data_IF_081387410070
#
_entry.id   IF_081387410070
#
_cell.length_a   1.000
_cell.length_b   1.000
_cell.length_c   1.000
_cell.angle_alpha   90.00
_cell.angle_beta   90.00
_cell.angle_gamma   90.00
#
_symmetry.space_group_name_H-M   'P 1'
#
loop_
_entity.id
_entity.type
_entity.pdbx_description
1 polymer ?
#
# COMPACT_ATOMS: atom_id res chain seq x y z
N UNK A 1 57.97 -12.06 36.52
CA UNK A 1 57.62 -11.16 35.97
C UNK A 1 57.22 -11.32 34.58
N UNK A 2 57.91 -12.32 34.02
CA UNK A 2 57.54 -13.14 32.26
C UNK A 2 55.76 -13.57 32.39
N UNK A 3 55.60 -14.57 33.42
CA UNK A 3 54.24 -15.05 33.03
C UNK A 3 52.91 -14.66 33.49
N UNK A 4 53.70 -13.02 34.24
CA UNK A 4 52.03 -12.00 34.15
C UNK A 4 51.84 -11.29 32.97
N UNK A 5 52.98 -10.98 32.62
CA UNK A 5 53.00 -10.50 31.05
C UNK A 5 52.46 -10.90 30.29
N UNK A 6 52.76 -12.46 30.13
CA UNK A 6 51.91 -13.42 29.03
C UNK A 6 50.54 -13.46 29.46
N UNK A 7 49.96 -13.76 30.56
CA UNK A 7 48.64 -13.76 31.02
C UNK A 7 47.59 -12.59 30.88
N UNK A 8 48.56 -10.96 30.41
CA UNK A 8 47.99 -9.75 30.29
C UNK A 8 47.83 -9.65 28.94
N UNK A 9 48.49 -10.46 28.29
CA UNK A 9 48.58 -9.68 26.32
C UNK A 9 47.67 -10.84 25.90
N UNK A 10 47.47 -12.64 26.68
CA UNK A 10 46.53 -12.89 26.47
C UNK A 10 44.56 -12.59 27.14
N UNK A 11 45.16 -11.97 28.10
CA UNK A 11 43.67 -11.30 28.31
C UNK A 11 43.06 -10.31 27.38
N UNK A 12 44.17 -9.39 27.03
CA UNK A 12 43.77 -8.25 25.87
C UNK A 12 43.55 -8.77 24.35
N UNK A 13 44.52 -10.19 23.56
CA UNK A 13 43.90 -10.97 22.49
C UNK A 13 42.48 -11.18 22.89
N UNK A 14 41.87 -11.80 23.71
CA UNK A 14 40.51 -12.38 24.03
C UNK A 14 39.86 -11.27 24.00
N UNK A 15 39.89 -9.96 24.71
CA UNK A 15 39.15 -8.93 24.39
C UNK A 15 39.02 -7.99 22.69
N UNK A 16 39.95 -8.44 22.25
CA UNK A 16 40.05 -7.74 20.82
C UNK A 16 39.60 -8.93 19.95
N UNK A 17 39.45 -9.94 20.65
CA UNK A 17 39.09 -11.13 19.51
C UNK A 17 37.28 -11.04 19.80
N UNK A 18 36.94 -10.84 20.84
CA UNK A 18 35.22 -10.29 21.65
C UNK A 18 34.69 -9.48 20.81
N UNK A 19 35.74 -8.40 20.78
CA UNK A 19 35.17 -7.07 19.92
C UNK A 19 34.97 -7.08 18.57
N UNK A 20 35.74 -8.15 17.90
CA UNK A 20 35.71 -8.62 16.64
C UNK A 20 35.02 -9.36 15.88
N UNK A 21 34.40 -10.04 17.12
CA UNK A 21 33.12 -11.20 16.94
C UNK A 21 32.11 -10.06 17.08
N UNK A 22 31.70 -9.27 18.04
CA UNK A 22 30.70 -8.29 18.11
C UNK A 22 30.35 -7.18 16.87
N UNK A 23 31.86 -7.01 16.20
CA UNK A 23 31.47 -5.61 15.23
C UNK A 23 31.20 -6.71 13.52
N UNK A 24 31.71 -7.91 13.59
CA UNK A 24 31.51 -9.10 12.85
C UNK A 24 29.36 -9.31 12.50
N UNK A 25 29.26 -9.49 13.85
CA UNK A 25 27.64 -9.51 14.16
C UNK A 25 26.42 -8.16 13.65
N UNK A 26 27.75 -7.26 14.04
CA UNK A 26 26.66 -5.93 13.57
C UNK A 26 26.97 -5.59 12.12
N UNK A 27 27.69 -6.16 11.44
CA UNK A 27 27.90 -6.51 10.17
C UNK A 27 27.05 -7.68 9.69
N UNK A 28 26.77 -8.61 10.15
CA UNK A 28 26.20 -9.75 9.36
C UNK A 28 24.63 -9.92 9.55
N UNK A 29 24.48 -8.27 10.71
CA UNK A 29 22.62 -8.06 10.35
C UNK A 29 22.56 -7.47 8.95
N UNK A 30 23.11 -8.38 8.06
CA UNK A 30 22.38 -8.45 6.94
C UNK A 30 21.31 -9.70 6.32
N UNK A 31 20.01 -8.80 6.13
CA UNK A 31 19.08 -9.59 6.07
C UNK A 31 19.34 -10.09 4.80
N UNK A 32 19.61 -11.70 4.57
CA UNK A 32 20.06 -12.31 3.39
C UNK A 32 18.64 -12.39 2.96
N UNK A 33 18.38 -11.52 1.32
CA UNK A 33 17.20 -11.72 0.58
C UNK A 33 17.26 -13.52 0.16
N UNK A 34 16.23 -14.55 0.93
CA UNK A 34 16.34 -15.59 0.58
C UNK A 34 15.19 -15.70 -0.51
N UNK A 35 15.53 -16.59 -1.61
CA UNK A 35 14.65 -15.86 -2.67
C UNK A 35 15.63 -15.61 -3.75
N UNK A 36 16.27 -14.99 -4.42
CA UNK A 36 16.83 -14.86 -5.55
C UNK A 36 17.27 -15.62 -6.36
N UNK A 37 16.71 -16.91 -6.53
CA UNK A 37 17.05 -17.89 -7.76
C UNK A 37 17.09 -16.73 -8.87
N UNK A 38 18.28 -16.37 -9.88
CA UNK A 38 18.62 -16.29 -11.42
C UNK A 38 18.34 -17.08 -11.88
N UNK A 39 16.81 -16.75 -12.33
CA UNK A 39 15.80 -17.99 -13.05
C UNK A 39 16.15 -16.87 -14.61
N UNK A 40 16.91 -17.75 -15.72
CA UNK A 40 16.75 -17.37 -16.91
C UNK A 40 15.01 -17.26 -17.26
N UNK A 41 15.16 -15.94 -18.07
CA UNK A 41 13.23 -16.06 -18.93
C UNK A 41 12.72 -14.59 -19.00
N UNK A 42 11.78 -14.54 -19.79
CA UNK A 42 11.41 -13.38 -20.45
C UNK A 42 9.84 -13.37 -18.92
N UNK A 43 9.43 -12.02 -18.17
CA UNK A 43 8.20 -12.00 -17.34
C UNK A 43 7.70 -10.85 -18.60
N UNK A 44 6.67 -11.37 -19.28
CA UNK A 44 6.08 -10.50 -20.31
C UNK A 44 4.46 -11.17 -20.12
N UNK A 45 3.31 -10.02 -20.09
CA UNK A 45 2.17 -10.05 -19.85
C UNK A 45 1.78 -9.36 -21.56
N UNK A 46 0.49 -9.88 -21.77
CA UNK A 46 0.48 -9.62 -22.45
C UNK A 46 -0.98 -9.59 -23.13
N UNK A 47 -1.84 -9.66 -24.38
CA UNK A 47 -3.11 -10.22 -24.60
C UNK A 47 -3.31 -10.91 -26.15
N UNK A 48 -4.52 -11.27 -25.95
CA UNK A 48 -5.36 -11.66 -26.86
C UNK A 48 -5.64 -10.97 -27.88
N UNK A 49 -5.23 -10.15 -28.83
CA UNK A 49 -6.46 -9.27 -29.73
C UNK A 49 -6.02 -9.37 -30.97
N UNK A 50 -7.61 -10.22 -31.62
CA UNK A 50 -7.74 -10.31 -32.85
C UNK A 50 -7.66 -11.76 -33.31
N UNK A 51 -7.11 -12.39 -32.44
CA UNK A 51 -6.63 -14.06 -32.19
C UNK A 51 -5.19 -14.06 -32.07
N UNK A 52 -4.58 -13.43 -31.73
CA UNK A 52 -3.16 -13.34 -31.94
C UNK A 52 -2.66 -12.56 -30.46
N UNK A 53 -1.61 -13.68 -30.14
CA UNK A 53 -0.80 -13.12 -28.84
C UNK A 53 0.32 -11.57 -29.05
N UNK A 54 -0.26 -10.78 -28.19
CA UNK A 54 0.28 -9.36 -28.38
C UNK A 54 0.90 -8.90 -26.93
N UNK A 55 2.80 -9.32 -26.60
CA UNK A 55 2.71 -8.66 -25.57
C UNK A 55 2.90 -7.18 -25.50
N UNK A 56 2.87 -7.05 -23.71
CA UNK A 56 2.63 -5.68 -23.29
C UNK A 56 1.83 -4.73 -23.85
N UNK A 57 0.70 -5.37 -24.18
CA UNK A 57 -0.83 -4.75 -24.85
C UNK A 57 -2.07 -5.85 -24.49
N UNK A 58 -2.49 -4.77 -23.45
CA UNK A 58 -4.45 -5.83 -23.84
C UNK A 58 -4.92 -4.26 -24.42
N UNK A 59 -6.38 -4.93 -24.72
CA UNK A 59 -7.34 -3.99 -25.39
C UNK A 59 -7.56 -2.59 -24.86
N UNK A 60 -7.43 -1.58 -25.53
CA UNK A 60 -8.09 0.06 -24.76
C UNK A 60 -9.38 -0.20 -24.64
N UNK A 61 -10.11 0.37 -23.62
CA UNK A 61 -11.33 0.45 -23.08
C UNK A 61 -12.13 1.99 -23.25
N UNK A 62 -13.18 1.72 -24.62
CA UNK A 62 -14.22 2.86 -24.50
C UNK A 62 -15.43 2.70 -23.94
N UNK A 63 -15.67 4.12 -23.45
CA UNK A 63 -16.80 4.41 -23.00
C UNK A 63 -17.59 5.17 -23.24
N UNK A 64 -18.80 4.88 -23.89
CA UNK A 64 -20.16 5.54 -24.89
C UNK A 64 -21.07 5.17 -24.24
N UNK A 65 -21.79 6.33 -24.39
CA UNK A 65 -23.23 6.36 -24.45
C UNK A 65 -23.89 6.07 -22.67
N UNK A 66 -22.79 5.80 -21.94
CA UNK A 66 -23.68 6.05 -20.42
C UNK A 66 -24.66 6.53 -19.78
N UNK A 67 -25.36 6.41 -19.45
CA UNK A 67 -26.60 6.92 -18.51
C UNK A 67 -26.29 7.24 -16.99
N UNK A 68 -26.96 7.93 -16.34
CA UNK A 68 -26.84 8.46 -14.95
C UNK A 68 -28.04 7.18 -14.07
N UNK A 69 -27.92 6.43 -12.74
CA UNK A 69 -28.81 5.66 -12.70
C UNK A 69 -29.04 4.28 -13.28
N UNK A 70 -28.36 3.96 -14.63
CA UNK A 70 -28.21 2.44 -15.35
C UNK A 70 -27.71 1.55 -14.40
N UNK A 71 -28.03 0.91 -14.31
CA UNK A 71 -27.11 -0.90 -13.84
C UNK A 71 -25.54 -1.15 -14.33
N UNK A 72 -25.11 -1.46 -13.34
CA UNK A 72 -23.70 -1.86 -14.05
C UNK A 72 -23.93 -2.45 -15.47
N UNK A 73 -22.93 -1.89 -16.21
CA UNK A 73 -22.70 -2.88 -17.64
C UNK A 73 -21.68 -3.30 -17.66
N UNK A 74 -21.34 -4.53 -18.28
CA UNK A 74 -20.07 -4.73 -18.50
C UNK A 74 -19.90 -4.35 -20.22
N UNK A 75 -18.76 -3.89 -20.07
CA UNK A 75 -18.11 -2.96 -21.23
C UNK A 75 -17.49 -3.85 -21.62
N UNK A 76 -16.30 -4.55 -21.52
CA UNK A 76 -15.24 -5.51 -22.35
C UNK A 76 -14.87 -6.53 -21.34
N UNK A 77 -14.58 -7.23 -22.47
CA UNK A 77 -13.44 -8.25 -22.26
C UNK A 77 -11.91 -8.54 -22.39
N UNK A 78 -11.27 -9.10 -22.15
CA UNK A 78 -9.80 -8.38 -22.73
C UNK A 78 -9.46 -10.03 -21.78
N UNK A 79 -8.74 -10.84 -22.89
CA UNK A 79 -7.66 -12.07 -22.42
C UNK A 79 -6.63 -11.73 -21.79
N UNK A 80 -6.15 -11.70 -20.78
CA UNK A 80 -4.63 -11.77 -20.26
C UNK A 80 -4.19 -12.99 -20.87
N UNK A 81 -2.87 -13.06 -20.87
CA UNK A 81 -1.78 -13.98 -20.94
C UNK A 81 -0.84 -14.08 -20.45
N UNK A 82 0.01 -15.25 -20.27
CA UNK A 82 1.39 -14.98 -19.78
C UNK A 82 2.15 -15.65 -21.42
N UNK A 83 2.63 -14.62 -21.89
CA UNK A 83 3.60 -14.59 -23.09
C UNK A 83 4.71 -14.82 -23.18
N UNK A 84 5.29 -14.87 -21.68
CA UNK A 84 6.53 -14.74 -21.13
C UNK A 84 6.99 -16.64 -21.11
N UNK A 85 7.90 -16.65 -20.44
CA UNK A 85 8.44 -18.04 -20.22
C UNK A 85 8.89 -18.25 -18.91
N UNK A 86 8.39 -17.16 -17.78
CA UNK A 86 8.18 -17.62 -15.97
C UNK A 86 7.08 -17.47 -15.83
N UNK A 87 6.62 -18.51 -14.68
CA UNK A 87 5.47 -17.70 -13.83
C UNK A 87 5.71 -16.55 -12.93
N UNK A 88 4.67 -15.82 -12.95
CA UNK A 88 4.44 -14.76 -12.35
C UNK A 88 2.84 -14.75 -11.58
N UNK A 89 2.95 -13.68 -10.92
CA UNK A 89 1.81 -12.82 -10.15
C UNK A 89 0.75 -11.81 -10.97
N UNK A 90 -0.23 -11.71 -10.57
CA UNK A 90 -0.68 -10.06 -10.86
C UNK A 90 -1.15 -9.79 -9.46
N UNK A 91 -0.68 -8.53 -9.50
CA UNK A 91 -1.03 -7.44 -7.99
C UNK A 91 -1.34 -5.99 -8.07
N UNK A 92 -1.33 -5.67 -9.24
CA UNK A 92 -1.93 -4.16 -9.46
C UNK A 92 -2.34 -3.91 -10.30
N UNK A 93 -3.70 -3.20 -10.49
CA UNK A 93 -4.10 -2.53 -11.84
C UNK A 93 -4.36 -0.43 -12.05
N UNK A 94 -3.86 -0.20 -13.09
CA UNK A 94 -4.28 1.36 -12.83
C UNK A 94 -4.42 1.38 -14.25
N UNK A 95 -4.89 2.90 -14.25
CA UNK A 95 -5.69 3.72 -15.62
C UNK A 95 -4.77 4.75 -15.86
N UNK A 96 -4.92 4.90 -17.05
CA UNK A 96 -3.67 6.20 -17.65
C UNK A 96 -4.60 6.47 -18.93
N UNK A 97 -3.84 7.47 -19.42
CA UNK A 97 -3.80 8.17 -21.01
C UNK A 97 -5.50 8.59 -21.45
N UNK A 98 -5.77 8.92 -20.73
CA UNK A 98 -7.39 9.85 -21.04
C UNK A 98 -7.40 9.95 -22.39
N UNK A 99 -8.12 9.82 -23.23
CA UNK A 99 -8.13 10.65 -24.40
C UNK A 99 -9.40 10.92 -24.36
N UNK A 100 -10.13 12.05 -24.60
CA UNK A 100 -11.54 12.61 -25.44
C UNK A 100 -11.31 12.30 -26.91
N UNK A 101 -12.78 11.51 -27.02
CA UNK A 101 -13.37 10.57 -28.21
C UNK A 101 -13.89 11.61 -29.02
N UNK A 102 -14.40 13.09 -28.73
CA UNK A 102 -15.07 14.11 -29.74
C UNK A 102 -14.26 15.33 -29.48
N UNK A 103 -12.95 15.55 -29.48
CA UNK A 103 -12.13 16.70 -29.53
C UNK A 103 -12.47 18.28 -30.14
N UNK A 104 -13.65 17.58 -31.14
CA UNK A 104 -14.36 18.75 -32.30
C UNK A 104 -15.53 19.35 -31.25
N UNK A 105 -16.03 18.66 -30.09
CA UNK A 105 -17.17 18.85 -29.72
C UNK A 105 -17.22 20.49 -28.65
N UNK A 106 -15.96 21.16 -28.49
CA UNK A 106 -15.67 22.08 -27.70
C UNK A 106 -15.72 21.62 -26.26
N UNK A 107 -16.03 20.67 -26.03
CA UNK A 107 -15.97 19.73 -24.48
C UNK A 107 -14.62 19.25 -24.56
N UNK A 108 -14.44 19.19 -22.98
CA UNK A 108 -13.46 17.89 -22.27
C UNK A 108 -14.33 16.80 -21.76
N UNK A 109 -14.57 15.67 -22.85
CA UNK A 109 -15.12 14.22 -22.84
C UNK A 109 -14.32 13.75 -21.90
N UNK A 110 -13.32 13.74 -21.25
CA UNK A 110 -12.50 13.23 -19.95
C UNK A 110 -13.07 13.46 -18.93
N UNK A 111 -13.75 14.81 -18.71
CA UNK A 111 -13.79 14.65 -17.12
C UNK A 111 -15.12 13.91 -16.78
N UNK A 112 -15.53 12.45 -17.84
CA UNK A 112 -16.47 11.52 -17.71
C UNK A 112 -15.61 10.16 -16.71
N UNK A 113 -14.69 10.49 -16.12
CA UNK A 113 -13.81 9.67 -15.35
C UNK A 113 -14.11 9.86 -14.05
N UNK A 114 -14.73 11.47 -13.30
CA UNK A 114 -14.74 11.52 -12.46
C UNK A 114 -16.24 11.14 -11.64
N UNK A 115 -17.08 10.95 -12.55
CA UNK A 115 -18.56 9.73 -11.95
C UNK A 115 -18.88 8.39 -12.69
N UNK A 116 -17.35 8.07 -13.79
CA UNK A 116 -17.69 6.50 -13.98
C UNK A 116 -16.93 5.41 -13.02
N UNK A 117 -17.92 4.87 -12.38
CA UNK A 117 -17.66 3.96 -11.56
C UNK A 117 -17.12 2.47 -12.35
N UNK A 118 -16.25 1.84 -11.92
CA UNK A 118 -16.00 0.40 -12.46
C UNK A 118 -15.34 -0.26 -11.13
N UNK A 119 -16.25 -1.54 -11.77
CA UNK A 119 -15.48 -3.01 -11.36
C UNK A 119 -14.94 -3.77 -12.28
N UNK A 120 -13.76 -3.98 -11.49
CA UNK A 120 -13.22 -4.76 -12.82
C UNK A 120 -12.97 -6.02 -11.74
N UNK A 121 -12.73 -7.50 -12.38
CA UNK A 121 -12.12 -8.98 -12.01
C UNK A 121 -11.55 -9.44 -13.31
N UNK A 122 -10.48 -10.20 -12.70
CA UNK A 122 -9.61 -10.72 -13.42
C UNK A 122 -9.38 -12.43 -12.72
N UNK A 123 -9.55 -13.33 -14.00
CA UNK A 123 -9.81 -14.54 -13.63
C UNK A 123 -10.93 -15.02 -12.63
N UNK A 124 -12.51 -14.36 -12.55
CA UNK A 124 -13.18 -14.17 -11.61
C UNK A 124 -12.90 -13.71 -9.84
N UNK A 125 -11.72 -13.44 -10.00
CA UNK A 125 -11.17 -12.67 -8.68
C UNK A 125 -11.55 -10.90 -8.78
N UNK A 126 -12.22 -10.45 -7.89
CA UNK A 126 -12.54 -9.01 -7.85
C UNK A 126 -10.79 -8.17 -7.81
N UNK A 127 -10.64 -7.48 -8.05
CA UNK A 127 -9.40 -6.52 -8.13
C UNK A 127 -9.43 -5.09 -8.14
N UNK A 128 -10.58 -4.66 -8.24
CA UNK A 128 -11.31 -2.70 -7.81
C UNK A 128 -12.45 -2.81 -8.31
N UNK A 129 -13.05 -1.85 -7.04
CA UNK A 129 -14.19 -1.47 -7.08
C UNK A 129 -14.29 0.27 -7.00
N UNK A 130 -14.55 1.09 -7.82
CA UNK A 130 -14.38 2.40 -7.26
C UNK A 130 -14.35 3.58 -8.97
N UNK A 131 -13.91 4.49 -8.68
CA UNK A 131 -13.96 5.88 -9.62
C UNK A 131 -13.03 5.47 -10.98
N UNK A 132 -13.37 5.73 -11.66
CA UNK A 132 -11.70 5.82 -12.51
C UNK A 132 -10.88 6.46 -12.85
N UNK A 133 -11.20 7.46 -12.14
CA UNK A 133 -10.25 8.97 -11.71
C UNK A 133 -9.71 8.64 -10.13
N UNK A 134 -10.16 7.26 -9.91
CA UNK A 134 -9.21 7.19 -8.88
C UNK A 134 -8.09 6.07 -8.84
N UNK A 135 -8.04 5.20 -9.97
CA UNK A 135 -7.36 4.20 -10.73
C UNK A 135 -6.33 4.59 -10.85
N UNK A 136 -5.59 5.48 -10.41
CA UNK A 136 -4.01 5.99 -10.71
C UNK A 136 -2.63 5.44 -10.00
N UNK A 137 -1.94 5.49 -10.34
CA UNK A 137 -0.77 5.08 -9.75
C UNK A 137 -0.39 5.83 -8.45
N UNK A 138 -0.42 6.95 -8.21
CA UNK A 138 -0.40 7.46 -7.05
C UNK A 138 -1.50 6.89 -5.85
N UNK A 139 -2.52 6.72 -6.97
CA UNK A 139 -3.57 6.04 -6.01
C UNK A 139 -3.65 4.90 -5.26
N UNK A 140 -2.74 4.30 -5.69
CA UNK A 140 -2.14 2.65 -5.63
C UNK A 140 -2.25 1.74 -7.04
N UNK A 141 -3.78 1.13 -6.61
CA UNK A 141 -4.47 0.21 -7.25
C UNK A 141 -4.29 -1.39 -7.32
N UNK A 142 -3.41 -1.68 -5.85
CA UNK A 142 -2.89 -3.21 -5.47
C UNK A 142 -4.22 -3.73 -5.39
N UNK A 143 -4.81 -5.29 -5.36
CA UNK A 143 -5.30 -6.11 -5.03
C UNK A 143 -4.81 -7.33 -4.73
N UNK A 144 -5.86 -8.23 -4.01
CA UNK A 144 -4.85 -9.43 -3.50
C UNK A 144 -4.41 -10.51 -4.96
N UNK A 145 -3.14 -10.72 -4.87
CA UNK A 145 -2.16 -11.43 -6.12
C UNK A 145 -2.55 -12.39 -6.20
N UNK A 146 -2.58 -12.15 -7.56
CA UNK A 146 -3.59 -13.72 -8.43
C UNK A 146 -1.76 -14.36 -8.94
N UNK A 147 -1.91 -15.28 -8.12
CA UNK A 147 -0.35 -16.51 -8.59
C UNK A 147 -1.26 -17.50 -9.15
N UNK A 148 0.06 -18.11 -9.69
CA UNK A 148 0.27 -19.66 -10.60
C UNK A 148 0.02 -19.10 -11.75
N UNK A 149 0.43 -17.86 -12.30
CA UNK A 149 0.21 -18.17 -13.62
C UNK A 149 1.07 -18.58 -14.41
N UNK A 150 1.27 -19.78 -15.27
CA UNK A 150 1.99 -20.47 -15.97
C UNK A 150 2.76 -19.71 -17.45
N UNK A 151 3.45 -20.28 -17.46
CA UNK A 151 3.58 -19.37 -19.46
C UNK A 151 3.11 -20.01 -20.56
N UNK A 152 1.90 -19.59 -20.91
CA UNK A 152 0.98 -19.84 -21.72
C UNK A 152 -0.67 -19.35 -20.95
N UNK A 153 -0.41 -19.29 -19.86
CA UNK A 153 -1.85 -19.16 -19.06
C UNK A 153 -2.39 -18.41 -19.33
N UNK A 154 -3.76 -18.32 -19.49
CA UNK A 154 -4.86 -17.18 -20.02
C UNK A 154 -5.68 -16.72 -18.92
N UNK A 155 -5.45 -15.44 -18.41
CA UNK A 155 -6.82 -15.14 -17.58
C UNK A 155 -7.83 -14.11 -18.17
N UNK A 156 -9.04 -14.59 -18.27
CA UNK A 156 -10.06 -13.28 -18.56
C UNK A 156 -10.23 -12.17 -17.52
N UNK A 157 -10.02 -10.48 -17.75
CA UNK A 157 -10.40 -9.58 -17.36
C UNK A 157 -11.79 -8.93 -17.50
N UNK A 158 -12.61 -8.67 -16.98
CA UNK A 158 -14.07 -8.56 -16.85
C UNK A 158 -13.77 -6.75 -16.50
N UNK A 159 -14.52 -6.24 -17.59
CA UNK A 159 -14.90 -4.47 -16.70
C UNK A 159 -16.16 -4.23 -17.28
N UNK A 160 -16.68 -3.89 -15.83
CA UNK A 160 -18.44 -3.48 -15.77
C UNK A 160 -17.99 -1.67 -15.19
N UNK A 161 -18.81 -1.02 -15.64
CA UNK A 161 -18.96 0.71 -15.58
C UNK A 161 -20.43 0.85 -15.16
N UNK A 162 -21.31 1.78 -14.95
CA UNK A 162 -21.93 2.61 -14.48
C UNK A 162 -21.95 4.01 -14.17
N UNK A 163 -22.80 4.79 -14.56
CA UNK A 163 -22.22 6.39 -14.23
C UNK A 163 -23.28 6.49 -12.50
N UNK A 164 -22.30 7.78 -11.91
CA UNK A 164 -22.77 8.01 -10.91
C UNK A 164 -24.72 8.44 -11.04
N UNK A 165 -25.63 7.94 -9.72
CA UNK A 165 -26.92 8.68 -10.23
C UNK A 165 -27.03 10.14 -9.87
N UNK A 166 -25.80 10.64 -9.19
CA UNK A 166 -25.99 12.32 -9.31
C UNK A 166 -25.09 12.72 -10.35
N UNK A 167 -24.49 11.97 -11.44
CA UNK A 167 -23.88 12.77 -12.45
C UNK A 167 -25.36 13.77 -13.02
N UNK A 168 -25.05 14.66 -13.59
CA UNK A 168 -25.90 15.96 -14.65
C UNK A 168 -25.78 15.89 -15.64
N UNK A 169 -26.91 16.55 -16.60
CA UNK A 169 -26.41 16.76 -17.64
C UNK A 169 -25.41 16.98 -18.37
N UNK A 170 -24.17 17.58 -18.10
CA UNK A 170 -22.92 18.13 -18.39
C UNK A 170 -22.04 16.92 -18.96
N UNK A 171 -22.81 15.54 -18.20
CA UNK A 171 -21.93 14.66 -19.13
C UNK A 171 -23.11 13.73 -19.90
N UNK A 172 -23.87 14.59 -20.62
CA UNK A 172 -24.72 14.17 -21.58
C UNK A 172 -24.06 13.51 -22.99
N UNK A 173 -23.86 12.73 -23.33
CA UNK A 173 -23.28 12.28 -24.70
C UNK A 173 -21.51 12.35 -24.84
N UNK A 174 -20.96 12.66 -23.91
CA UNK A 174 -19.61 12.82 -23.40
C UNK A 174 -19.18 11.21 -24.38
N UNK A 175 -17.97 11.16 -24.28
CA UNK A 175 -16.95 9.40 -24.46
C UNK A 175 -15.70 9.88 -24.67
N UNK A 176 -15.28 9.22 -24.02
CA UNK A 176 -13.58 8.89 -23.42
C UNK A 176 -13.08 7.33 -23.68
N UNK A 177 -11.51 7.50 -23.85
CA UNK A 177 -10.86 6.37 -23.55
C UNK A 177 -10.34 6.32 -22.84
N UNK A 178 -9.48 4.58 -22.06
CA UNK A 178 -8.45 4.75 -21.23
C UNK A 178 -7.57 3.79 -21.38
N UNK A 179 -6.48 3.87 -21.09
CA UNK A 179 -5.51 2.88 -21.11
C UNK A 179 -5.52 1.63 -19.94
N UNK A 180 -5.84 0.67 -19.44
CA UNK A 180 -5.49 0.07 -18.31
C UNK A 180 -4.44 -0.73 -18.24
N UNK A 181 -3.67 -0.92 -17.40
CA UNK A 181 -2.11 -1.67 -17.00
C UNK A 181 -2.19 -2.71 -16.02
N UNK A 182 -2.42 -3.46 -15.98
CA UNK A 182 -2.07 -4.65 -14.78
C UNK A 182 -0.39 -4.49 -14.75
N UNK A 183 -0.17 -4.95 -13.79
CA UNK A 183 1.50 -5.02 -13.18
C UNK A 183 1.17 -6.47 -12.60
N UNK A 184 2.55 -7.19 -13.21
CA UNK A 184 3.25 -8.35 -13.09
C UNK A 184 4.44 -8.42 -12.54
N UNK A 185 4.41 -9.53 -11.61
CA UNK A 185 6.05 -9.79 -11.29
C UNK A 185 6.44 -11.52 -11.02
N UNK A 186 7.55 -11.48 -10.76
CA UNK A 186 8.10 -12.75 -10.47
C UNK A 186 7.68 -13.52 -9.23
N UNK A 187 6.93 -14.86 -9.15
CA UNK A 187 6.35 -15.69 -7.92
C UNK A 187 7.10 -15.93 -7.45
N UNK A 188 8.62 -15.48 -7.27
CA UNK A 188 9.57 -15.62 -6.20
C UNK A 188 9.87 -14.49 -5.57
N UNK A 189 9.65 -13.23 -5.94
CA UNK A 189 9.48 -11.62 -5.97
C UNK A 189 8.68 -11.89 -4.06
N UNK A 190 9.83 -11.67 -3.23
CA UNK A 190 9.19 -11.08 -1.78
C UNK A 190 7.90 -10.17 -1.55
N UNK A 191 6.83 -10.03 -1.14
CA UNK A 191 6.00 -9.70 -1.22
C UNK A 191 5.79 -8.81 0.50
N UNK A 192 5.37 -7.59 0.38
CA UNK A 192 5.48 -6.73 1.86
C UNK A 192 4.73 -7.43 2.96
N UNK A 193 5.05 -7.79 4.27
CA UNK A 193 4.36 -8.73 5.24
C UNK A 193 5.15 -10.15 5.12
N UNK A 194 5.70 -10.34 4.21
CA UNK A 194 5.98 -11.97 4.07
C UNK A 194 7.39 -11.75 4.70
N UNK A 195 8.23 -12.87 4.97
CA UNK A 195 7.79 -13.59 6.45
C UNK A 195 7.16 -12.96 7.13
N UNK A 196 6.16 -13.54 8.52
CA UNK A 196 5.66 -12.66 9.71
C UNK A 196 7.16 -12.91 10.55
N UNK A 197 7.11 -11.93 11.65
CA UNK A 197 8.05 -11.42 12.54
C UNK A 197 8.97 -10.83 12.19
N UNK A 198 9.40 -10.94 10.56
CA UNK A 198 10.49 -9.65 9.77
C UNK A 198 10.04 -8.32 9.60
N UNK A 199 10.81 -7.33 10.02
CA UNK A 199 10.29 -5.99 9.76
C UNK A 199 10.98 -5.77 8.55
N UNK A 200 9.56 -5.38 7.85
CA UNK A 200 10.22 -4.87 5.96
C UNK A 200 10.16 -3.29 6.38
N UNK A 201 10.97 -2.57 5.23
CA UNK A 201 11.13 -1.42 5.33
C UNK A 201 9.84 -1.04 4.27
N UNK A 202 9.08 -0.23 4.69
CA UNK A 202 8.12 0.97 4.08
C UNK A 202 8.49 1.72 3.08
N UNK A 203 9.73 2.60 3.31
CA UNK A 203 9.79 3.48 2.80
C UNK A 203 10.99 4.48 3.57
N UNK A 204 11.81 5.24 3.45
CA UNK A 204 12.00 6.48 4.19
C UNK A 204 12.33 7.94 3.23
N UNK A 205 12.24 8.88 3.52
CA UNK A 205 12.81 10.28 3.46
C UNK A 205 14.10 10.38 4.12
N UNK A 206 14.30 11.73 4.20
CA UNK A 206 15.94 12.21 4.89
C UNK A 206 15.35 12.33 6.32
N UNK A 207 14.30 12.14 6.67
CA UNK A 207 14.29 12.30 8.27
C UNK A 207 12.85 11.60 8.97
N UNK A 208 12.38 10.56 8.13
CA UNK A 208 11.68 9.98 8.06
C UNK A 208 11.52 8.60 7.67
N UNK A 209 11.70 6.97 8.62
CA UNK A 209 11.06 6.35 8.13
C UNK A 209 10.22 5.61 8.58
N UNK A 210 9.50 4.32 7.89
CA UNK A 210 8.49 3.38 8.13
C UNK A 210 8.61 2.05 8.02
N UNK A 211 8.56 1.16 9.12
CA UNK A 211 8.95 0.15 8.71
C UNK A 211 7.75 -0.99 9.27
N UNK A 212 7.06 -1.78 8.53
CA UNK A 212 6.27 -2.75 9.10
C UNK A 212 6.07 -4.14 9.24
N UNK A 213 5.63 -4.99 9.43
CA UNK A 213 5.33 -6.28 10.21
C UNK A 213 4.34 -7.18 10.16
N UNK A 214 3.88 -8.42 10.30
CA UNK A 214 3.31 -9.21 10.70
C UNK A 214 3.45 -9.70 11.87
N UNK A 215 2.75 -9.50 13.08
CA UNK A 215 3.37 -9.98 14.29
C UNK A 215 2.48 -11.22 15.18
N UNK A 216 2.67 -12.03 15.28
CA UNK A 216 1.75 -12.68 16.20
C UNK A 216 2.23 -12.84 17.92
N UNK A 217 1.02 -12.06 18.86
CA UNK A 217 1.35 -12.01 20.17
C UNK A 217 0.32 -12.49 21.08
N UNK A 218 0.96 -13.79 21.73
CA UNK A 218 0.00 -14.64 21.99
C UNK A 218 -1.44 -15.13 21.24
N UNK A 219 -2.22 -14.65 21.37
CA UNK A 219 -3.62 -15.36 20.97
C UNK A 219 -4.10 -14.38 19.61
N UNK A 220 -3.02 -13.19 19.20
CA UNK A 220 -3.33 -12.34 18.39
C UNK A 220 -2.59 -12.28 17.24
N UNK A 221 -2.66 -11.82 16.01
CA UNK A 221 -1.82 -11.53 14.84
C UNK A 221 -2.45 -9.83 15.16
N UNK A 222 -1.10 -9.24 14.87
CA UNK A 222 -0.88 -7.77 14.17
C UNK A 222 -0.21 -7.47 13.04
N UNK A 223 -0.70 -6.43 12.56
CA UNK A 223 -0.12 -5.63 11.64
C UNK A 223 0.98 -4.76 12.17
N UNK A 224 1.76 -4.33 12.55
CA UNK A 224 2.15 -3.37 13.07
C UNK A 224 2.97 -2.38 12.25
N UNK A 225 3.15 -1.14 12.54
CA UNK A 225 3.46 0.04 11.63
C UNK A 225 4.13 0.74 12.52
N UNK A 226 6.08 1.05 12.49
CA UNK A 226 6.70 1.65 13.22
C UNK A 226 7.43 2.67 12.63
N UNK A 227 6.96 3.78 13.18
CA UNK A 227 7.70 5.32 12.65
C UNK A 227 9.05 5.83 13.38
N UNK A 228 10.01 5.70 12.36
CA UNK A 228 11.30 6.46 13.25
C UNK A 228 11.45 7.54 12.41
N UNK A 229 11.49 8.95 13.07
CA UNK A 229 12.00 10.21 12.93
C UNK A 229 13.52 10.74 13.14
N UNK A 230 13.92 11.41 12.12
CA UNK A 230 15.56 11.86 12.39
C UNK A 230 15.39 13.54 12.49
N UNK A 231 15.42 14.65 13.46
CA UNK A 231 16.03 13.71 14.67
C UNK A 231 14.88 12.96 15.73
N UNK A 232 14.89 11.86 16.69
CA UNK A 232 14.13 11.25 17.09
C UNK A 232 13.33 11.85 18.37
N UNK A 233 12.22 12.05 18.23
CA UNK A 233 11.22 12.70 19.28
C UNK A 233 11.37 14.12 19.06
N UNK A 234 9.65 14.85 18.99
CA UNK A 234 9.68 16.05 19.16
C UNK A 234 8.67 16.63 19.99
N UNK A 235 8.25 18.31 19.98
CA UNK A 235 7.24 18.67 20.79
C UNK A 235 6.01 18.12 20.45
N UNK A 236 5.93 17.72 19.49
CA UNK A 236 4.81 17.17 18.37
C UNK A 236 4.60 16.17 17.27
N UNK A 237 4.24 15.03 17.37
CA UNK A 237 4.35 14.28 16.53
C UNK A 237 2.72 14.02 15.85
N UNK A 238 2.33 13.88 14.18
CA UNK A 238 0.91 13.11 14.10
C UNK A 238 1.35 12.09 13.20
N UNK A 239 1.34 10.57 13.48
CA UNK A 239 1.15 9.72 12.91
C UNK A 239 -0.68 9.53 12.15
N UNK A 240 -0.05 9.00 10.74
CA UNK A 240 -2.01 8.86 9.93
C UNK A 240 -1.25 7.03 9.28
N UNK A 241 -2.50 6.74 9.14
CA UNK A 241 -2.33 5.30 8.30
C UNK A 241 -3.75 5.23 7.49
N UNK A 242 -3.79 5.13 6.28
CA UNK A 242 -5.01 5.07 5.49
C UNK A 242 -4.60 3.74 4.65
N UNK A 243 -5.91 2.82 5.00
CA UNK A 243 -6.33 1.36 4.68
C UNK A 243 -7.34 1.54 3.49
N UNK A 244 -7.58 0.77 2.61
CA UNK A 244 -7.93 0.34 1.47
C UNK A 244 -7.73 -1.31 1.27
N UNK A 245 -8.85 -1.57 0.31
CA UNK A 245 -8.97 -2.94 -0.12
C UNK A 245 -9.63 -2.95 -1.66
N UNK A 246 -8.82 -3.49 -2.68
CA UNK A 246 -9.33 -2.95 -3.86
C UNK A 246 -10.84 -2.09 -4.24
N UNK A 247 -9.95 -1.05 -3.82
CA UNK A 247 -11.14 0.47 -4.12
C UNK A 247 -10.28 1.25 -4.45
N UNK A 248 -11.34 2.60 -4.88
CA UNK A 248 -9.99 4.11 -5.04
C UNK A 248 -9.73 4.72 -3.88
N UNK A 249 -11.41 4.68 -2.58
CA UNK A 249 -11.17 5.55 -1.64
C UNK A 249 -10.74 4.94 -0.23
N UNK A 250 -9.88 5.05 0.52
CA UNK A 250 -9.83 4.75 2.01
C UNK A 250 -10.59 4.18 2.59
N UNK A 251 -10.69 3.01 2.81
CA UNK A 251 -12.03 2.49 3.53
C UNK A 251 -11.93 2.97 5.15
N UNK A 252 -10.81 2.86 5.65
CA UNK A 252 -10.04 3.09 6.93
C UNK A 252 -8.81 4.35 6.92
N UNK A 253 -9.02 4.86 8.23
CA UNK A 253 -8.31 6.40 8.45
C UNK A 253 -8.04 6.11 9.85
N UNK A 254 -6.68 6.22 10.39
CA UNK A 254 -6.47 5.79 12.05
C UNK A 254 -5.22 6.97 11.87
N UNK A 255 -5.88 7.86 12.83
CA UNK A 255 -4.78 9.09 13.25
C UNK A 255 -3.99 9.03 14.73
N UNK A 256 -3.31 9.25 15.05
CA UNK A 256 -2.76 9.73 16.21
C UNK A 256 -2.05 11.09 16.30
N UNK A 257 -2.19 11.87 17.11
CA UNK A 257 -1.97 13.15 17.39
C UNK A 257 -1.30 13.39 19.32
N UNK A 258 -0.09 13.60 19.08
CA UNK A 258 0.97 13.62 20.34
C UNK A 258 1.29 15.07 21.04
N UNK A 259 1.58 15.96 22.02
CA UNK A 259 1.98 16.80 22.26
C UNK A 259 2.86 16.55 23.39
N UNK A 260 4.06 16.76 23.12
CA UNK A 260 5.25 16.90 24.28
C UNK A 260 5.34 18.37 25.76
N UNK A 261 4.15 18.08 26.27
CA UNK A 261 4.24 19.57 27.05
C UNK A 261 5.14 19.07 28.22
N UNK A 262 5.70 19.95 28.97
CA UNK A 262 6.69 20.14 30.18
C UNK A 262 5.62 19.05 31.97
N UNK A 263 4.59 18.64 31.35
CA UNK A 263 3.61 18.03 32.14
C UNK A 263 2.70 17.63 31.63
N UNK A 264 3.39 15.77 31.41
CA UNK A 264 3.18 15.25 30.20
C UNK A 264 1.54 14.89 30.41
N UNK A 265 0.51 15.25 29.25
CA UNK A 265 -0.58 14.78 28.78
C UNK A 265 -0.44 14.37 27.51
N UNK A 266 -0.49 13.35 27.48
CA UNK A 266 -0.76 12.18 26.64
C UNK A 266 -2.22 12.83 25.86
N UNK A 267 -2.54 13.27 25.26
CA UNK A 267 -3.72 13.44 23.98
C UNK A 267 -4.16 12.40 23.09
N UNK A 268 -5.25 12.03 23.20
CA UNK A 268 -5.09 10.97 21.86
C UNK A 268 -6.50 11.07 21.42
N UNK A 269 -5.77 11.69 20.19
CA UNK A 269 -6.42 12.04 18.52
C UNK A 269 -7.03 11.54 18.14
N UNK A 270 -7.94 10.22 17.59
CA UNK A 270 -8.10 9.57 16.40
C UNK A 270 -9.28 10.82 15.67
N UNK A 271 -9.20 11.36 14.59
CA UNK A 271 -9.70 12.15 13.83
C UNK A 271 -10.81 11.64 12.77
N UNK A 272 -12.26 11.59 12.95
CA UNK A 272 -12.86 12.23 11.86
C UNK A 272 -13.44 13.19 12.40
N UNK A 273 -14.88 13.92 11.32
CA UNK A 273 -15.62 14.89 11.72
C UNK A 273 -16.56 15.10 13.00
N UNK A 274 -16.69 15.43 14.82
CA UNK A 274 -17.09 16.52 14.94
C UNK A 274 -16.55 16.39 16.49
N UNK A 275 -16.80 17.56 17.46
CA UNK A 275 -16.86 17.78 18.64
C UNK A 275 -16.99 16.58 19.78
N UNK A 276 -15.62 17.06 20.31
CA UNK A 276 -15.31 17.05 21.92
C UNK A 276 -15.43 15.93 22.88
N UNK A 277 -14.28 15.82 24.11
CA UNK A 277 -14.01 15.00 24.86
C UNK A 277 -14.15 13.28 24.89
N UNK A 278 -13.03 12.71 24.58
CA UNK A 278 -12.69 11.17 24.93
C UNK A 278 -12.69 10.35 23.43
N UNK A 279 -11.82 9.27 23.48
CA UNK A 279 -11.78 8.48 22.68
C UNK A 279 -12.71 8.34 21.35
N UNK A 280 -12.33 8.49 19.61
CA UNK A 280 -12.81 8.83 18.87
C UNK A 280 -12.60 7.76 17.35
N UNK A 281 -13.10 6.67 17.29
CA UNK A 281 -13.19 5.82 16.51
C UNK A 281 -14.64 6.58 15.93
N UNK A 282 -14.31 6.76 14.37
CA UNK A 282 -15.85 7.57 13.86
C UNK A 282 -15.64 6.66 12.46
N UNK A 283 -17.13 6.59 12.37
CA UNK A 283 -17.73 5.54 11.43
C UNK A 283 -18.44 6.45 10.35
N UNK A 284 -18.13 6.49 8.72
CA UNK A 284 -19.29 6.86 8.03
C UNK A 284 -19.35 5.19 6.94
N UNK A 285 -20.13 5.10 7.35
CA UNK A 285 -21.16 3.32 6.82
C UNK A 285 -21.60 3.51 5.35
N UNK A 286 -20.73 2.83 4.64
CA UNK A 286 -21.39 2.43 3.39
C UNK A 286 -20.58 1.27 2.69
N UNK A 287 -20.50 -0.13 3.48
CA UNK A 287 -20.00 -1.01 2.88
C UNK A 287 -19.56 -2.39 3.52
N UNK A 288 -18.93 -3.33 3.32
CA UNK A 288 -18.08 -4.29 4.21
C UNK A 288 -16.97 -3.37 4.86
N UNK A 289 -17.18 -3.07 5.86
CA UNK A 289 -16.17 -1.97 6.21
C UNK A 289 -15.66 -2.69 7.26
N UNK A 290 -14.13 -2.36 8.32
CA UNK A 290 -13.11 -3.09 9.00
C UNK A 290 -13.82 -2.67 10.47
N UNK A 291 -14.07 -3.35 11.26
CA UNK A 291 -14.79 -3.62 12.64
C UNK A 291 -13.17 -2.97 13.57
N UNK A 292 -13.22 -1.63 14.24
CA UNK A 292 -11.90 -1.06 14.87
C UNK A 292 -12.57 -0.66 16.49
N UNK A 293 -12.21 -1.74 17.65
CA UNK A 293 -12.21 -1.00 18.62
C UNK A 293 -11.16 -0.91 19.10
N UNK A 294 -11.14 0.11 20.25
CA UNK A 294 -9.41 0.23 21.45
C UNK A 294 -8.82 -0.56 21.81
N UNK A 295 -9.15 -2.23 21.82
CA UNK A 295 -8.67 -3.24 21.79
C UNK A 295 -7.49 -3.67 20.43
N UNK A 296 -7.95 -3.86 19.44
CA UNK A 296 -7.82 -4.32 18.07
C UNK A 296 -7.03 -3.05 17.37
N UNK A 297 -6.63 -1.35 18.00
CA UNK A 297 -5.98 -0.83 17.90
C UNK A 297 -4.93 -0.21 18.61
N UNK A 298 -3.70 -1.12 19.05
CA UNK A 298 -2.51 -0.61 20.30
C UNK A 298 -1.45 0.46 19.26
N UNK A 299 -1.45 1.17 20.51
CA UNK A 299 -0.27 2.52 20.16
C UNK A 299 0.67 1.90 21.15
N UNK A 300 1.90 1.88 20.90
CA UNK A 300 3.11 1.83 22.00
C UNK A 300 3.70 3.18 21.54
N UNK A 301 3.45 4.23 22.35
CA UNK A 301 4.14 5.90 22.47
C UNK A 301 5.06 5.81 22.46
N UNK A 302 6.35 4.17 23.13
CA UNK A 302 7.54 4.80 23.55
C UNK A 302 8.34 4.36 22.04
N UNK A 303 7.84 3.79 21.34
CA UNK A 303 8.12 2.84 20.15
C UNK A 303 8.00 2.99 18.49
N UNK A 304 6.70 4.69 18.68
CA UNK A 304 6.08 5.16 17.75
C UNK A 304 5.44 3.86 17.06
N UNK A 305 4.98 3.11 17.72
CA UNK A 305 4.23 1.74 16.42
C UNK A 305 2.95 1.89 16.80
N UNK A 306 2.07 1.60 15.89
CA UNK A 306 1.07 0.63 15.62
C UNK A 306 0.93 -0.36 16.01
N UNK A 307 -0.03 -1.27 16.46
CA UNK A 307 0.03 -2.71 15.99
C UNK A 307 -2.25 -2.35 15.87
N UNK A 308 -2.16 -2.90 14.37
CA UNK A 308 -3.80 -3.47 14.40
C UNK A 308 -4.04 -4.97 14.10
N UNK A 309 -4.94 -5.53 15.10
CA UNK A 309 -5.18 -7.07 15.29
C UNK A 309 -6.21 -7.22 13.86
N UNK A 310 -5.48 -8.32 13.32
CA UNK A 310 -5.53 -8.87 12.08
C UNK A 310 -7.45 -9.21 11.69
N UNK A 311 -7.65 -9.57 13.27
CA UNK A 311 -9.28 -10.09 13.17
C UNK A 311 -10.26 -8.74 12.85
N UNK A 312 -9.52 -7.91 12.43
CA UNK A 312 -10.59 -6.40 12.09
C UNK A 312 -10.94 -7.01 10.72
N UNK A 313 -9.97 -7.25 9.86
CA UNK A 313 -10.06 -7.02 8.22
C UNK A 313 -11.01 -8.18 8.14
N UNK A 314 -12.26 -8.45 7.18
CA UNK A 314 -12.74 -9.48 6.26
C UNK A 314 -11.79 -10.74 6.06
N UNK A 315 -12.41 -11.56 6.47
CA UNK A 315 -11.77 -12.99 7.11
C UNK A 315 -11.06 -13.59 5.27
N UNK A 316 -11.62 -12.91 4.25
CA UNK A 316 -11.18 -13.42 2.83
C UNK A 316 -10.26 -12.20 2.09
N UNK A 317 -9.91 -11.28 2.74
CA UNK A 317 -8.92 -10.10 2.38
C UNK A 317 -7.28 -11.08 2.93
N UNK A 318 -6.63 -11.30 1.60
CA UNK A 318 -5.15 -11.42 1.73
C UNK A 318 -4.01 -10.51 2.07
N UNK A 319 -4.64 -9.82 1.82
CA UNK A 319 -4.29 -7.68 2.10
C UNK A 319 -4.82 -6.63 2.09
N UNK A 320 -3.37 -5.89 2.03
CA UNK A 320 -4.17 -4.75 2.00
C UNK A 320 -3.46 -3.79 1.66
N UNK A 321 -4.04 -2.67 1.11
CA UNK A 321 -3.20 -1.66 0.87
C UNK A 321 -3.12 -0.61 1.78
N UNK A 322 -1.81 -0.01 1.75
CA UNK A 322 -1.93 0.93 3.15
C UNK A 322 -1.10 2.35 2.38
N UNK A 323 -1.23 3.37 2.99
CA UNK A 323 -0.49 5.13 3.27
C UNK A 323 -0.11 5.19 4.39
N UNK A 324 1.14 5.27 4.63
CA UNK A 324 1.57 5.73 5.99
C UNK A 324 2.13 7.14 5.65
N UNK A 325 1.74 8.36 6.49
CA UNK A 325 2.59 9.32 6.89
C UNK A 325 2.60 9.92 7.77
N UNK A 326 3.15 10.85 8.23
CA UNK A 326 3.42 11.38 9.64
C UNK A 326 3.81 13.08 9.37
N UNK A 327 3.51 13.73 10.76
CA UNK A 327 4.12 15.27 10.78
C UNK A 327 4.36 15.62 12.32
N UNK A 328 5.85 16.02 12.19
CA UNK A 328 6.49 16.15 13.31
C UNK A 328 6.95 17.73 13.38
N UNK A 329 6.98 18.64 14.74
CA UNK A 329 6.66 19.67 14.56
C UNK A 329 8.56 19.63 14.77
N UNK A 330 8.29 21.03 15.58
CA UNK A 330 10.10 21.35 15.74
C UNK A 330 10.24 21.66 17.55
N UNK A 331 11.67 20.97 18.09
CA UNK A 331 11.86 21.73 19.46
C UNK A 331 12.41 22.57 19.79
N UNK A 332 11.22 23.59 20.29
CA UNK A 332 12.09 24.66 20.66
C UNK A 332 13.07 25.57 21.12
N UNK A 333 14.07 24.02 21.30
CA UNK A 333 15.25 24.20 21.42
C UNK A 333 16.34 24.27 20.58
N UNK A 334 16.04 24.21 19.32
CA UNK A 334 16.75 23.37 18.44
C UNK A 334 16.55 24.74 17.16
N UNK A 335 17.19 25.62 16.81
CA UNK A 335 17.02 26.75 15.82
C UNK A 335 17.07 26.23 14.14
N UNK A 336 18.03 25.43 14.34
CA UNK A 336 18.51 25.02 12.88
C UNK A 336 17.60 24.04 12.10
N UNK A 337 16.36 23.59 12.49
CA UNK A 337 15.81 22.39 12.04
C UNK A 337 14.26 23.78 10.99
N UNK A 338 13.82 23.52 10.20
CA UNK A 338 12.60 24.51 9.63
C UNK A 338 11.39 24.24 10.60
N UNK A 339 11.00 25.65 10.13
CA UNK A 339 9.87 26.28 10.80
C UNK A 339 8.87 25.67 10.71
N UNK A 340 8.55 24.32 9.83
CA UNK A 340 7.50 24.26 9.12
C UNK A 340 7.06 22.70 9.41
N UNK A 341 5.84 22.48 9.58
CA UNK A 341 5.36 20.74 9.67
C UNK A 341 5.78 20.17 8.45
N UNK A 342 6.84 19.11 7.99
CA UNK A 342 7.22 18.60 6.72
C UNK A 342 6.11 17.26 7.14
N UNK A 343 5.00 17.38 6.33
CA UNK A 343 3.81 16.29 6.20
C UNK A 343 5.16 15.35 5.51
N UNK A 344 5.86 13.98 6.24
CA UNK A 344 6.17 12.98 5.35
C UNK A 344 5.07 12.05 5.09
N UNK A 345 5.31 11.69 3.92
CA UNK A 345 4.15 10.12 3.28
C UNK A 345 4.91 9.39 2.95
N UNK A 346 4.85 8.34 2.72
CA UNK A 346 4.91 7.11 2.10
C UNK A 346 3.86 6.91 0.37
N UNK A 347 4.57 6.55 -0.36
CA UNK A 347 3.93 5.69 -1.81
C UNK A 347 2.73 4.75 -0.85
N UNK A 348 1.23 4.84 -1.51
CA UNK A 348 0.66 3.52 -1.23
C UNK A 348 1.18 2.17 -1.71
N UNK A 349 1.41 1.59 -0.68
CA UNK A 349 1.57 0.27 -0.92
C UNK A 349 1.01 -1.29 -0.35
N UNK A 350 1.16 -2.45 -1.28
CA UNK A 350 0.37 -3.75 -0.89
C UNK A 350 1.43 -4.16 0.50
N UNK A 351 0.09 -4.58 1.41
CA UNK A 351 0.63 -5.23 3.08
C UNK A 351 0.07 -6.89 3.13
N UNK A 352 0.97 -7.80 2.43
CA UNK A 352 -0.01 -9.47 2.75
C UNK A 352 -0.41 -9.68 4.12
N UNK A 353 -1.30 -10.33 4.11
CA UNK A 353 -1.63 -11.41 5.71
C UNK A 353 -1.35 -12.99 5.43
N UNK A 354 -0.61 -13.07 4.05
CA UNK A 354 -0.65 -14.21 3.77
C UNK A 354 1.45 -14.96 4.84
N UNK A 355 1.17 -16.22 4.71
CA UNK A 355 2.19 -16.86 5.32
C UNK A 355 3.43 -17.53 3.98
#
# INVERSE_FOLDING_TARGET
MKKRFAILVLAFAIVFAMAGVGTMAWFTSQATSTGNTFQTGTLTLGGVIDGEDVANKFATVTFDNMEPGEPPEKIQTTVLKNVGSLPFYLYRITASDLVDNNPDNEKDDTILDEVLMIDITIGGEHVYSGKLSQLVEENGGYFDPIYGIEPNDTQDMVITAYMDTNAGNQYQGLSMTCDLTVHATQSETPIQGEPDETWHNMGSTSNFRVQGRNHQAFFRDYVQFDWDWNPDDSDFEYYEVMIKHETGDPNVEITEERWQTEETFIWWKITRNHYDESIVVHDMITGETIDLDTYDVLWNVEKDRISINRNVFPSDWKGIEVKLSGTQYKDSNNPSLPDKSTIQSLPIQYWSFDE
#
